data_IF_459631680091
#
_entry.id   IF_459631680091
#
_cell.length_a   1.000
_cell.length_b   1.000
_cell.length_c   1.000
_cell.angle_alpha   90.00
_cell.angle_beta   90.00
_cell.angle_gamma   90.00
#
_symmetry.space_group_name_H-M   'P 1'
#
loop_
_entity.id
_entity.type
_entity.pdbx_description
1 polymer ?
#
# COMPACT_ATOMS: atom_id res chain seq x y z
N UNK A 1 -30.48 -21.10 7.63
CA UNK A 1 -28.87 -21.30 7.78
C UNK A 1 -28.52 -20.00 7.30
N UNK A 2 -27.41 -19.35 7.91
CA UNK A 2 -26.71 -18.38 7.92
C UNK A 2 -25.80 -18.33 6.77
N UNK A 3 -25.67 -17.83 5.67
CA UNK A 3 -24.66 -18.53 4.20
C UNK A 3 -23.58 -18.06 5.40
N UNK A 4 -22.23 -18.37 5.42
CA UNK A 4 -20.95 -17.76 5.69
C UNK A 4 -20.47 -16.75 4.95
N UNK A 5 -20.01 -15.49 5.25
CA UNK A 5 -19.30 -14.61 4.09
C UNK A 5 -18.34 -15.46 3.94
N UNK A 6 -18.02 -15.21 2.20
CA UNK A 6 -17.00 -15.82 1.33
C UNK A 6 -15.69 -15.07 1.41
N UNK A 7 -14.76 -15.49 2.31
CA UNK A 7 -13.47 -14.95 2.23
C UNK A 7 -12.99 -15.11 1.27
N UNK A 8 -12.56 -15.95 0.49
CA UNK A 8 -11.90 -16.46 -0.87
C UNK A 8 -12.76 -15.51 -2.33
N UNK A 9 -12.16 -15.13 -2.78
CA UNK A 9 -11.72 -14.27 -3.97
C UNK A 9 -12.84 -15.42 -5.18
N UNK A 10 -13.59 -14.75 -6.35
CA UNK A 10 -14.25 -15.59 -7.11
C UNK A 10 -12.37 -16.04 -8.17
N UNK A 11 -12.47 -17.34 -8.24
CA UNK A 11 -11.33 -17.94 -9.39
C UNK A 11 -10.84 -16.67 -10.36
N UNK A 12 -11.71 -15.98 -11.10
CA UNK A 12 -11.37 -15.16 -12.08
C UNK A 12 -11.22 -13.42 -11.33
N UNK A 13 -11.62 -13.32 -10.63
CA UNK A 13 -11.06 -11.93 -9.91
C UNK A 13 -9.34 -12.28 -9.50
N UNK A 14 -9.59 -13.65 -7.99
CA UNK A 14 -7.98 -13.81 -7.92
C UNK A 14 -6.85 -14.60 -9.34
N UNK A 15 -7.73 -14.56 -10.38
CA UNK A 15 -6.34 -14.38 -11.28
C UNK A 15 -6.30 -13.57 -11.78
N UNK A 16 -6.87 -12.41 -11.85
CA UNK A 16 -6.79 -11.11 -12.36
C UNK A 16 -5.79 -10.45 -11.24
N UNK A 17 -6.12 -10.64 -10.09
CA UNK A 17 -4.99 -10.22 -9.51
C UNK A 17 -3.89 -10.49 -9.26
N UNK A 18 -3.60 -11.79 -9.62
CA UNK A 18 -2.35 -12.43 -9.56
C UNK A 18 -1.55 -12.40 -10.72
N UNK A 19 -2.27 -12.00 -11.78
CA UNK A 19 -1.46 -11.90 -13.32
C UNK A 19 -1.33 -10.32 -12.75
N UNK A 20 -2.06 -9.49 -12.70
CA UNK A 20 -1.44 -8.00 -12.27
C UNK A 20 -0.39 -7.78 -11.26
N UNK A 21 -0.09 -8.40 -10.20
CA UNK A 21 0.84 -8.48 -9.20
C UNK A 21 2.01 -9.72 -9.42
N UNK A 22 1.96 -10.07 -10.91
CA UNK A 22 3.17 -10.94 -11.02
C UNK A 22 3.46 -9.93 -12.64
N UNK A 23 2.78 -9.02 -13.02
CA UNK A 23 3.26 -8.54 -14.12
C UNK A 23 3.85 -7.22 -13.77
N UNK A 24 2.88 -6.09 -13.11
CA UNK A 24 2.79 -4.95 -12.84
C UNK A 24 4.12 -4.52 -11.53
N UNK A 25 3.36 -5.75 -10.70
CA UNK A 25 4.50 -5.68 -9.48
C UNK A 25 5.80 -5.29 -10.06
N UNK A 26 6.63 -6.69 -10.48
CA UNK A 26 8.06 -6.24 -10.93
C UNK A 26 8.52 -4.90 -11.66
N UNK A 27 7.73 -4.32 -11.72
CA UNK A 27 7.79 -2.62 -12.72
C UNK A 27 8.03 -2.15 -12.03
N UNK A 28 6.89 -2.14 -10.85
CA UNK A 28 6.90 -0.97 -9.94
C UNK A 28 7.66 -1.14 -8.36
N UNK A 29 8.54 -2.40 -8.50
CA UNK A 29 9.35 -3.07 -7.44
C UNK A 29 10.70 -2.66 -8.25
N UNK A 30 10.97 -2.83 -9.80
CA UNK A 30 12.04 -2.37 -10.07
C UNK A 30 12.72 -0.45 -9.88
N UNK A 31 11.08 0.33 -9.42
CA UNK A 31 11.91 1.21 -9.57
C UNK A 31 12.03 1.56 -8.37
N UNK A 32 11.41 1.19 -7.23
CA UNK A 32 12.15 1.23 -5.78
C UNK A 32 13.46 0.58 -5.37
N UNK A 33 13.96 -0.64 -5.89
CA UNK A 33 14.76 -1.55 -5.58
C UNK A 33 16.44 -1.18 -6.40
N UNK A 34 16.28 0.06 -7.11
CA UNK A 34 17.44 0.24 -8.16
C UNK A 34 18.19 1.46 -6.72
N UNK A 35 17.30 2.11 -6.01
CA UNK A 35 18.52 2.52 -4.99
C UNK A 35 18.44 1.56 -3.65
N UNK A 36 17.85 0.61 -3.20
CA UNK A 36 18.00 0.31 -1.68
C UNK A 36 18.01 -1.25 -2.04
N UNK A 37 17.85 -2.15 -2.78
CA UNK A 37 17.74 -3.38 -2.87
C UNK A 37 19.46 -4.05 -3.98
N UNK A 38 20.11 -4.92 -3.53
CA UNK A 38 20.22 -5.62 -4.26
C UNK A 38 20.60 -7.24 -4.84
N UNK A 39 20.35 -7.80 -5.50
CA UNK A 39 19.47 -8.97 -5.78
C UNK A 39 20.75 -9.92 -5.32
N UNK A 40 20.55 -10.83 -4.69
CA UNK A 40 21.55 -12.13 -4.94
C UNK A 40 21.15 -13.87 -5.87
N UNK A 41 20.36 -13.74 -5.85
CA UNK A 41 19.22 -14.83 -6.64
C UNK A 41 18.37 -14.46 -7.23
N UNK A 42 19.02 -15.03 -8.57
CA UNK A 42 17.95 -15.15 -10.18
C UNK A 42 18.04 -13.59 -10.82
N UNK A 43 18.93 -12.81 -10.48
CA UNK A 43 19.07 -11.52 -11.26
C UNK A 43 18.62 -11.33 -12.13
N UNK A 44 17.34 -10.29 -12.66
CA UNK A 44 16.95 -9.83 -13.48
C UNK A 44 17.66 -8.03 -13.87
N UNK A 45 18.45 -8.12 -14.83
CA UNK A 45 19.07 -6.31 -15.24
C UNK A 45 18.61 -6.22 -16.38
N UNK A 46 18.37 -5.24 -16.76
CA UNK A 46 18.06 -4.55 -17.79
C UNK A 46 19.08 -3.17 -17.68
N UNK A 47 20.35 -2.70 -18.53
CA UNK A 47 20.98 -1.74 -18.74
C UNK A 47 19.96 -0.84 -19.50
N UNK A 48 20.06 0.29 -18.67
CA UNK A 48 19.63 1.72 -19.71
C UNK A 48 20.50 1.75 -20.98
N UNK A 49 20.18 2.03 -22.14
CA UNK A 49 20.36 1.47 -23.75
C UNK A 49 21.57 2.83 -23.42
N UNK A 50 22.83 3.03 -23.68
CA UNK A 50 24.03 3.04 -23.75
C UNK A 50 23.86 4.14 -24.77
N UNK A 51 23.20 5.39 -24.83
CA UNK A 51 24.05 6.44 -25.85
C UNK A 51 24.85 6.58 -26.20
N UNK A 52 25.69 5.93 -26.83
CA UNK A 52 27.21 7.02 -27.55
C UNK A 52 27.48 7.70 -26.89
N UNK A 53 27.14 8.69 -25.79
CA UNK A 53 27.59 10.47 -26.02
C UNK A 53 28.76 10.33 -27.24
N UNK A 54 28.72 11.52 -28.21
CA UNK A 54 30.30 11.44 -28.45
C UNK A 54 31.27 12.43 -27.59
N UNK A 55 32.34 11.26 -28.14
CA UNK A 55 33.93 11.06 -26.87
C UNK A 55 33.86 12.36 -25.98
N UNK A 56 33.85 13.42 -26.82
CA UNK A 56 34.36 14.78 -25.92
C UNK A 56 33.33 15.00 -24.44
N UNK A 57 31.83 14.68 -24.81
CA UNK A 57 30.96 14.57 -24.16
C UNK A 57 31.26 13.90 -22.79
N UNK A 58 31.27 12.62 -22.96
CA UNK A 58 31.65 11.62 -22.42
C UNK A 58 33.10 11.54 -21.11
N UNK A 59 34.09 12.45 -21.49
CA UNK A 59 34.94 12.81 -21.12
C UNK A 59 34.85 14.19 -20.13
N UNK A 60 34.06 14.83 -20.67
CA UNK A 60 33.71 15.88 -19.72
C UNK A 60 32.37 15.30 -18.28
N UNK A 61 31.74 14.23 -18.60
CA UNK A 61 30.82 14.49 -17.99
C UNK A 61 31.62 13.03 -16.86
N UNK A 62 32.57 12.34 -17.17
CA UNK A 62 33.26 11.41 -16.60
C UNK A 62 34.11 12.25 -15.44
N UNK A 63 34.74 13.30 -15.76
CA UNK A 63 35.70 14.24 -14.86
C UNK A 63 34.53 15.15 -14.06
N UNK A 64 33.31 15.40 -14.45
CA UNK A 64 32.64 15.63 -13.38
C UNK A 64 31.89 14.80 -12.68
N UNK A 65 32.25 13.09 -12.19
CA UNK A 65 31.58 12.35 -11.39
C UNK A 65 32.89 11.79 -10.63
N UNK A 66 33.49 12.73 -9.37
CA UNK A 66 33.94 12.23 -8.22
C UNK A 66 33.07 10.42 -7.10
N UNK A 67 31.73 10.85 -8.48
CA UNK A 67 30.76 10.20 -7.48
C UNK A 67 30.51 8.49 -8.19
N UNK A 68 30.84 7.41 -7.65
CA UNK A 68 30.54 5.99 -7.40
C UNK A 68 29.41 6.18 -8.30
N UNK A 69 29.84 5.35 -9.59
CA UNK A 69 28.80 4.79 -10.80
C UNK A 69 27.43 4.09 -9.97
N UNK A 70 26.57 4.74 -9.90
CA UNK A 70 25.09 4.23 -9.71
C UNK A 70 24.76 3.19 -10.79
N UNK A 71 24.89 2.19 -10.68
CA UNK A 71 24.17 1.37 -12.07
C UNK A 71 23.47 1.63 -12.04
N UNK A 72 23.39 2.03 -13.41
CA UNK A 72 21.97 2.77 -14.46
C UNK A 72 21.28 1.36 -15.04
N UNK A 73 20.29 0.41 -14.45
CA UNK A 73 20.00 -0.37 -14.43
C UNK A 73 18.28 0.66 -15.31
N UNK A 74 17.67 0.26 -16.60
CA UNK A 74 16.22 0.57 -16.66
C UNK A 74 15.29 -0.45 -15.88
N UNK A 75 15.98 -1.91 -15.22
CA UNK A 75 14.90 -2.43 -14.67
C UNK A 75 15.97 -3.34 -13.90
N UNK A 76 15.61 -3.67 -12.81
CA UNK A 76 16.26 -4.45 -11.59
C UNK A 76 15.22 -4.94 -10.97
N UNK A 77 15.39 -6.42 -11.26
CA UNK A 77 14.46 -7.43 -10.06
C UNK A 77 14.90 -9.00 -10.06
N UNK A 78 13.87 -10.02 -9.50
CA UNK A 78 14.37 -11.04 -8.93
C UNK A 78 13.07 -11.88 -9.52
N UNK A 79 13.60 -12.99 -10.50
CA UNK A 79 12.34 -14.20 -11.00
C UNK A 79 11.78 -14.64 -9.31
N UNK A 80 12.32 -14.33 -8.45
CA UNK A 80 11.30 -14.75 -7.31
C UNK A 80 10.47 -14.07 -7.02
N UNK A 81 10.32 -12.42 -7.69
CA UNK A 81 9.64 -11.40 -7.04
C UNK A 81 7.82 -11.15 -7.79
N UNK A 82 7.78 -12.26 -9.46
CA UNK A 82 7.05 -11.92 -9.98
C UNK A 82 5.86 -12.86 -8.99
N UNK A 83 6.41 -14.41 -9.11
CA UNK A 83 5.33 -15.22 -8.39
C UNK A 83 4.78 -14.91 -6.88
N UNK A 84 5.45 -13.78 -6.10
CA UNK A 84 5.41 -13.95 -4.49
C UNK A 84 4.78 -12.21 -4.66
N UNK A 85 4.81 -11.36 -5.55
CA UNK A 85 3.64 -10.30 -5.90
C UNK A 85 2.67 -10.84 -6.08
N UNK A 86 2.19 -11.85 -7.70
CA UNK A 86 1.68 -12.79 -7.97
C UNK A 86 0.23 -12.91 -6.35
N UNK A 87 0.50 -13.66 -5.25
CA UNK A 87 0.49 -14.21 -4.63
C UNK A 87 -0.09 -13.37 -3.98
N UNK A 88 0.65 -11.97 -3.40
CA UNK A 88 1.11 -11.00 -2.25
C UNK A 88 -0.56 -10.15 -2.97
N UNK A 89 -1.31 -9.66 -4.16
CA UNK A 89 -1.76 -9.72 -4.62
C UNK A 89 -3.79 -10.03 -4.23
N UNK A 90 -3.57 -11.01 -4.56
CA UNK A 90 -4.79 -12.10 -4.06
C UNK A 90 -4.50 -12.17 -2.98
N UNK A 91 -3.50 -12.04 -2.06
CA UNK A 91 -4.20 -11.88 -0.92
C UNK A 91 -4.83 -10.68 0.20
N UNK A 92 -3.86 -9.57 -0.45
CA UNK A 92 -3.73 -7.92 -0.08
C UNK A 92 -5.29 -7.71 -0.81
N UNK A 93 -5.28 -7.74 -2.10
CA UNK A 93 -6.48 -7.55 -2.91
C UNK A 93 -8.27 -7.66 -2.22
N UNK A 94 -7.57 -9.24 -2.23
CA UNK A 94 -8.80 -10.13 -2.04
C UNK A 94 -9.18 -10.62 -1.24
N UNK A 95 -8.72 -10.73 -0.45
CA UNK A 95 -8.90 -12.23 0.80
C UNK A 95 -8.33 -11.42 2.49
N UNK A 96 -7.65 -10.36 2.28
CA UNK A 96 -7.41 -9.28 3.60
C UNK A 96 -9.04 -8.79 4.14
N UNK A 97 -8.73 -7.94 2.85
CA UNK A 97 -10.08 -6.86 3.28
C UNK A 97 -11.52 -7.12 3.46
N UNK A 98 -11.51 -8.34 2.97
CA UNK A 98 -12.78 -9.07 3.59
C UNK A 98 -13.37 -9.74 5.02
N UNK A 99 -11.91 -10.28 4.99
CA UNK A 99 -11.45 -10.66 6.48
C UNK A 99 -11.34 -9.65 7.34
N UNK A 100 -10.95 -8.33 7.09
CA UNK A 100 -11.14 -7.27 7.79
C UNK A 100 -12.75 -7.03 8.05
N UNK A 101 -13.27 -7.14 6.97
CA UNK A 101 -14.63 -6.54 7.25
C UNK A 101 -15.59 -7.88 8.23
N UNK A 102 -15.23 -8.50 8.25
CA UNK A 102 -16.00 -9.75 8.73
C UNK A 102 -15.77 -9.40 10.26
N UNK A 103 -13.99 -9.22 10.76
CA UNK A 103 -14.15 -8.66 12.07
C UNK A 103 -14.76 -7.56 12.49
N UNK A 104 -14.73 -6.72 11.73
CA UNK A 104 -15.59 -5.01 12.42
C UNK A 104 -16.42 -5.58 12.44
N UNK A 105 -17.93 -6.33 11.71
CA UNK A 105 -19.02 -6.90 12.05
C UNK A 105 -19.12 -7.64 12.92
N UNK A 106 -18.42 -8.69 12.75
CA UNK A 106 -18.57 -9.37 14.28
C UNK A 106 -18.11 -8.35 15.68
N UNK A 107 -17.14 -7.69 15.35
CA UNK A 107 -16.89 -6.64 17.15
C UNK A 107 -18.15 -5.28 16.65
N UNK A 108 -19.24 -5.25 16.01
CA UNK A 108 -19.74 -4.19 16.00
C UNK A 108 -21.40 -5.06 16.52
N UNK A 109 -21.71 -6.07 16.05
CA UNK A 109 -22.88 -7.14 17.06
C UNK A 109 -22.61 -7.49 17.91
N UNK A 110 -21.64 -8.04 18.71
CA UNK A 110 -21.34 -7.94 20.17
C UNK A 110 -21.64 -6.88 20.92
N UNK A 111 -21.36 -5.59 20.37
CA UNK A 111 -21.98 -4.67 21.50
C UNK A 111 -23.55 -4.02 21.62
N UNK A 112 -24.32 -4.22 20.23
CA UNK A 112 -25.64 -4.37 19.98
C UNK A 112 -26.35 -5.24 20.52
N UNK A 113 -25.68 -6.56 21.06
CA UNK A 113 -26.67 -7.17 21.89
C UNK A 113 -26.06 -6.92 23.64
N UNK A 114 -24.68 -6.53 24.18
CA UNK A 114 -24.79 -6.15 25.07
C UNK A 114 -25.57 -4.57 25.62
N UNK A 115 -25.91 -3.70 24.54
CA UNK A 115 -26.68 -2.81 24.87
C UNK A 115 -28.48 -3.14 25.39
N UNK A 116 -29.02 -4.26 24.53
CA UNK A 116 -29.72 -4.69 24.80
C UNK A 116 -30.57 -5.42 26.28
N UNK A 117 -29.48 -6.38 26.73
CA UNK A 117 -29.38 -6.70 28.00
C UNK A 117 -29.68 -5.91 28.59
N UNK A 118 -29.18 -4.64 28.73
CA UNK A 118 -29.08 -3.34 29.73
C UNK A 118 -30.59 -2.87 29.81
N UNK A 119 -31.05 -2.85 28.88
CA UNK A 119 -32.32 -1.86 28.91
C UNK A 119 -33.48 -2.45 29.41
N UNK A 120 -33.51 -3.66 29.23
CA UNK A 120 -34.53 -4.71 30.10
C UNK A 120 -34.76 -4.80 31.51
N UNK A 121 -33.88 -4.06 31.95
CA UNK A 121 -33.30 -3.69 33.82
C UNK A 121 -34.90 -2.86 34.24
N UNK A 122 -34.80 -1.58 33.18
CA UNK A 122 -35.52 -0.71 33.52
C UNK A 122 -36.74 -0.60 32.86
N UNK A 123 -37.52 -1.20 33.12
CA UNK A 123 -39.14 -1.21 33.15
C UNK A 123 -39.37 0.18 34.70
N UNK A 124 -39.95 0.99 33.19
CA UNK A 124 -40.70 2.48 33.71
C UNK A 124 -40.31 3.36 34.50
N UNK A 125 -39.35 4.67 33.10
CA UNK A 125 -40.00 5.95 32.86
C UNK A 125 -39.91 6.23 32.15
N UNK A 126 -40.48 6.77 30.91
CA UNK A 126 -40.89 8.46 30.36
C UNK A 126 -39.56 8.60 29.12
N UNK A 127 -40.51 8.72 28.25
CA UNK A 127 -40.15 9.59 27.25
C UNK A 127 -38.87 9.97 26.68
N UNK A 128 -38.51 9.55 25.28
CA UNK A 128 -38.80 10.35 24.40
C UNK A 128 -37.42 11.68 23.93
N UNK A 129 -36.09 11.05 23.89
CA UNK A 129 -35.32 12.01 23.24
C UNK A 129 -34.59 11.32 21.81
N UNK A 130 -34.63 11.89 20.67
CA UNK A 130 -34.12 11.08 19.69
C UNK A 130 -32.51 12.01 19.84
N UNK A 131 -31.46 11.33 20.57
CA UNK A 131 -30.01 11.53 20.68
C UNK A 131 -29.50 10.77 19.11
N UNK A 132 -29.35 12.15 17.98
CA UNK A 132 -28.47 12.10 16.78
C UNK A 132 -27.48 11.38 16.82
N UNK A 133 -26.71 10.72 16.33
CA UNK A 133 -25.92 9.68 16.66
C UNK A 133 -24.48 10.36 15.54
N UNK A 134 -23.88 11.21 16.41
CA UNK A 134 -22.68 12.43 16.28
C UNK A 134 -21.44 11.41 15.34
N UNK A 135 -21.59 10.26 15.37
CA UNK A 135 -20.13 9.67 14.84
C UNK A 135 -19.91 9.74 13.08
N UNK A 136 -20.96 9.54 12.32
CA UNK A 136 -21.39 9.80 10.79
C UNK A 136 -20.61 10.92 10.50
N UNK A 137 -20.53 12.36 11.24
CA UNK A 137 -20.71 13.41 10.79
C UNK A 137 -19.50 14.54 10.09
N UNK A 138 -18.34 13.76 11.13
CA UNK A 138 -16.99 14.11 10.55
C UNK A 138 -16.40 13.59 9.24
N UNK A 139 -16.46 12.15 9.30
CA UNK A 139 -16.22 11.98 8.32
C UNK A 139 -16.94 11.70 6.84
N UNK A 140 -18.52 12.05 7.05
CA UNK A 140 -19.19 12.66 5.73
C UNK A 140 -18.65 13.91 5.31
N UNK A 141 -18.52 14.85 6.30
CA UNK A 141 -18.66 15.94 5.84
C UNK A 141 -17.41 16.57 5.09
N UNK A 142 -15.84 15.42 5.34
CA UNK A 142 -14.93 15.89 5.07
C UNK A 142 -14.62 14.86 3.52
N UNK A 143 -15.75 14.01 3.42
CA UNK A 143 -15.64 13.20 1.92
C UNK A 143 -16.34 14.16 1.19
N UNK A 144 -17.51 14.64 1.79
CA UNK A 144 -18.76 15.96 0.96
C UNK A 144 -17.06 16.81 0.32
N UNK A 145 -16.73 17.47 0.65
CA UNK A 145 -15.70 18.76 0.45
C UNK A 145 -14.58 18.26 -0.42
N UNK A 146 -14.17 16.82 -0.23
CA UNK A 146 -13.38 16.98 -1.16
C UNK A 146 -13.36 15.96 -2.37
N UNK A 147 -14.72 15.56 -2.29
CA UNK A 147 -15.76 14.82 -3.69
C UNK A 147 -16.17 15.92 -5.05
N UNK A 148 -16.26 17.23 -3.94
CA UNK A 148 -16.83 18.36 -4.94
C UNK A 148 -15.83 18.91 -6.11
N UNK A 149 -15.29 18.53 -6.56
CA UNK A 149 -13.90 19.18 -7.35
C UNK A 149 -13.95 17.89 -8.39
N UNK A 150 -13.49 16.49 -7.78
CA UNK A 150 -13.94 15.31 -8.82
C UNK A 150 -15.10 15.29 -9.40
N UNK A 151 -16.22 15.27 -8.87
CA UNK A 151 -17.33 15.25 -9.36
C UNK A 151 -17.66 16.22 -9.96
N UNK A 152 -17.07 17.67 -10.23
CA UNK A 152 -16.90 18.60 -10.93
C UNK A 152 -17.15 18.73 -12.49
N UNK A 153 -15.55 17.51 -12.42
CA UNK A 153 -15.18 16.91 -13.34
C UNK A 153 -15.79 15.80 -14.31
N UNK A 154 -16.99 14.95 -13.32
CA UNK A 154 -16.97 13.69 -13.25
C UNK A 154 -18.49 14.31 -14.55
N UNK A 155 -19.34 15.65 -14.20
CA UNK A 155 -20.75 16.02 -14.23
C UNK A 155 -20.19 16.78 -15.88
N UNK A 156 -19.35 16.94 -16.63
CA UNK A 156 -19.07 17.79 -17.67
C UNK A 156 -19.56 17.13 -18.94
N UNK A 157 -19.09 15.71 -18.73
CA UNK A 157 -19.45 14.62 -19.94
C UNK A 157 -20.82 14.15 -20.36
N UNK A 158 -21.76 14.19 -19.87
CA UNK A 158 -22.83 13.02 -20.03
C UNK A 158 -24.29 13.89 -20.02
N UNK A 159 -24.74 14.29 -21.06
CA UNK A 159 -25.88 14.36 -21.45
C UNK A 159 -26.85 13.61 -22.93
N UNK A 160 -27.00 12.29 -22.85
CA UNK A 160 -27.37 11.24 -23.52
C UNK A 160 -28.17 10.37 -23.11
N UNK A 161 -29.39 10.54 -23.25
CA UNK A 161 -30.71 9.40 -22.61
C UNK A 161 -30.74 7.93 -23.13
N UNK A 162 -31.38 7.05 -21.90
CA UNK A 162 -32.35 5.90 -22.40
C UNK A 162 -31.92 5.19 -23.17
N UNK A 163 -31.29 3.78 -22.34
CA UNK A 163 -31.60 2.93 -22.06
C UNK A 163 -31.53 2.43 -20.87
N UNK A 164 -32.38 2.59 -19.43
CA UNK A 164 -31.98 2.99 -18.12
C UNK A 164 -30.67 2.01 -17.39
N UNK A 165 -30.83 1.10 -17.27
CA UNK A 165 -30.28 0.00 -16.48
C UNK A 165 -28.80 -0.46 -17.15
N UNK A 166 -28.51 -0.37 -18.43
CA UNK A 166 -26.77 -0.94 -19.18
C UNK A 166 -26.42 0.64 -18.59
N UNK A 167 -27.21 1.73 -18.33
CA UNK A 167 -25.98 2.42 -18.16
C UNK A 167 -25.70 3.30 -17.04
N UNK A 168 -26.38 2.48 -16.31
CA UNK A 168 -25.67 2.50 -14.95
C UNK A 168 -24.91 1.94 -14.34
N UNK A 169 -24.98 0.27 -14.64
CA UNK A 169 -23.96 -0.45 -14.41
C UNK A 169 -22.54 -0.11 -15.28
N UNK A 170 -22.56 0.52 -16.61
CA UNK A 170 -21.58 0.90 -17.01
C UNK A 170 -20.90 2.13 -16.40
N UNK A 171 -21.67 3.15 -16.08
CA UNK A 171 -20.96 4.13 -15.27
C UNK A 171 -20.69 3.82 -13.84
N UNK A 172 -20.97 3.01 -13.20
CA UNK A 172 -20.06 2.62 -12.15
C UNK A 172 -18.83 1.67 -12.58
N UNK A 173 -18.91 0.64 -13.14
CA UNK A 173 -17.48 0.05 -13.95
C UNK A 173 -16.92 0.87 -14.15
N UNK A 174 -17.01 1.74 -14.90
CA UNK A 174 -15.74 2.99 -15.75
C UNK A 174 -15.43 4.05 -14.08
N UNK A 175 -16.36 3.90 -13.18
CA UNK A 175 -15.54 4.60 -11.88
C UNK A 175 -14.67 3.68 -10.86
N UNK A 176 -15.20 2.70 -10.91
CA UNK A 176 -14.28 1.40 -9.98
C UNK A 176 -13.12 1.66 -11.32
N UNK A 177 -12.89 1.29 -12.67
CA UNK A 177 -11.95 0.98 -13.19
C UNK A 177 -10.87 2.41 -13.05
N UNK A 178 -11.14 3.45 -12.74
CA UNK A 178 -10.13 4.77 -12.73
C UNK A 178 -10.11 5.00 -11.45
N UNK A 179 -10.98 4.73 -10.41
CA UNK A 179 -10.45 4.30 -9.49
C UNK A 179 -9.21 3.57 -9.21
N UNK A 180 -9.03 2.52 -9.55
CA UNK A 180 -7.80 1.17 -9.63
C UNK A 180 -6.49 2.14 -10.18
N UNK A 181 -7.11 2.86 -11.16
CA UNK A 181 -5.99 3.10 -12.37
C UNK A 181 -5.00 4.48 -11.53
N UNK A 182 -5.70 5.04 -10.71
CA UNK A 182 -5.67 5.78 -9.83
C UNK A 182 -4.81 5.42 -8.78
N UNK A 183 -5.13 4.60 -7.84
CA UNK A 183 -4.71 3.79 -7.35
C UNK A 183 -3.41 3.42 -7.73
N UNK A 184 -2.63 2.51 -8.39
CA UNK A 184 -2.12 2.11 -9.04
C UNK A 184 -0.85 3.18 -9.59
N UNK A 185 -1.43 3.95 -10.19
CA UNK A 185 -0.46 5.28 -10.42
C UNK A 185 0.09 6.20 -9.12
N UNK A 186 -0.93 6.10 -8.50
CA UNK A 186 -0.52 6.90 -6.87
C UNK A 186 0.60 6.39 -5.98
N UNK A 187 0.57 4.82 -5.84
CA UNK A 187 1.31 3.79 -5.77
C UNK A 187 2.65 4.02 -6.13
N UNK A 188 2.51 3.86 -7.20
CA UNK A 188 4.16 4.08 -8.46
C UNK A 188 5.02 5.53 -8.26
N UNK A 189 3.74 6.45 -8.04
CA UNK A 189 4.38 7.76 -7.41
C UNK A 189 4.86 7.69 -5.81
N UNK A 190 4.34 6.96 -4.82
CA UNK A 190 4.74 6.80 -3.85
C UNK A 190 6.17 6.16 -3.21
N UNK A 191 6.40 4.71 -4.56
CA UNK A 191 7.43 3.95 -4.54
C UNK A 191 8.46 5.04 -5.08
N UNK A 192 8.29 6.06 -6.11
CA UNK A 192 8.90 6.95 -6.64
C UNK A 192 9.83 7.80 -5.40
N UNK A 193 9.16 8.15 -4.71
CA UNK A 193 8.90 9.49 -3.65
C UNK A 193 10.04 8.60 -2.84
N UNK A 194 9.49 7.60 -2.29
CA UNK A 194 10.92 6.90 -1.29
C UNK A 194 12.10 6.94 -1.59
N UNK A 195 11.79 6.28 -2.96
CA UNK A 195 13.14 6.43 -4.02
C UNK A 195 13.93 7.85 -3.40
N UNK A 196 13.20 8.91 -4.12
CA UNK A 196 13.61 10.17 -4.10
C UNK A 196 14.07 10.71 -2.29
N UNK A 197 13.27 10.38 -1.81
CA UNK A 197 13.76 10.63 -0.11
C UNK A 197 14.48 10.41 0.23
N UNK A 198 15.18 8.78 -0.16
CA UNK A 198 16.07 8.39 0.49
C UNK A 198 17.99 8.53 -0.40
N UNK A 199 17.71 9.36 -1.60
CA UNK A 199 18.45 9.03 -2.16
C UNK A 199 19.09 10.64 -2.14
N UNK A 200 18.72 11.84 -2.23
CA UNK A 200 18.12 13.19 -1.89
C UNK A 200 18.13 13.60 -0.84
N UNK A 201 18.90 14.04 -0.03
CA UNK A 201 19.07 14.24 1.32
C UNK A 201 17.64 16.08 1.68
N UNK A 202 16.94 16.09 1.53
CA UNK A 202 16.34 16.67 1.67
C UNK A 202 16.19 17.91 3.13
N UNK A 203 18.14 18.59 2.66
CA UNK A 203 18.22 18.99 4.28
C UNK A 203 17.46 20.60 4.34
N UNK A 204 16.99 21.21 3.60
CA UNK A 204 16.11 22.09 3.26
C UNK A 204 15.27 22.47 4.02
N UNK A 205 14.24 21.17 4.81
CA UNK A 205 13.10 21.03 5.21
C UNK A 205 13.34 20.65 6.57
N UNK A 206 14.35 20.35 7.16
CA UNK A 206 14.63 19.77 7.98
C UNK A 206 15.32 20.20 8.99
N UNK A 207 16.04 21.50 8.12
CA UNK A 207 16.85 22.63 9.08
C UNK A 207 15.86 23.81 9.83
N UNK A 208 14.55 23.36 9.33
CA UNK A 208 13.40 24.75 10.39
C UNK A 208 12.34 23.63 11.79
N UNK A 209 12.48 22.44 11.47
CA UNK A 209 11.84 21.10 12.59
C UNK A 209 12.66 21.18 13.60
N UNK A 210 13.95 20.98 13.29
CA UNK A 210 14.77 20.10 14.76
C UNK A 210 14.28 19.05 14.49
N UNK A 211 13.27 17.94 13.34
CA UNK A 211 13.51 16.68 13.65
C UNK A 211 14.79 16.13 13.05
N UNK A 212 14.65 14.53 13.21
CA UNK A 212 15.59 13.64 12.45
C UNK A 212 15.57 13.88 11.02
N UNK A 213 16.33 13.66 10.33
CA UNK A 213 15.80 13.36 8.57
C UNK A 213 15.12 12.28 8.23
N UNK A 214 15.17 10.71 8.85
CA UNK A 214 14.95 9.72 8.77
C UNK A 214 12.89 9.75 8.91
N UNK A 215 13.31 10.26 10.25
CA UNK A 215 11.68 10.43 10.98
C UNK A 215 10.95 11.97 9.54
N UNK A 216 11.65 12.72 9.25
CA UNK A 216 10.60 13.32 8.42
C UNK A 216 10.35 12.95 7.15
N UNK A 217 11.02 11.84 6.29
CA UNK A 217 10.82 11.15 5.15
C UNK A 217 9.55 10.31 5.60
N UNK A 218 9.68 9.18 6.85
CA UNK A 218 8.69 8.82 7.20
C UNK A 218 7.76 9.40 7.13
N UNK A 219 7.02 10.51 7.86
CA UNK A 219 6.18 11.40 8.00
C UNK A 219 5.76 11.62 6.82
N UNK A 220 6.46 12.08 5.92
CA UNK A 220 5.78 12.39 4.16
C UNK A 220 5.37 11.10 3.90
N UNK A 221 6.15 10.38 3.70
CA UNK A 221 5.61 9.11 2.97
C UNK A 221 4.12 8.03 3.75
N UNK A 222 4.24 8.58 4.52
CA UNK A 222 3.15 8.30 5.84
C UNK A 222 1.33 9.09 5.26
N UNK A 223 2.08 10.27 5.60
CA UNK A 223 0.75 11.33 4.84
C UNK A 223 0.75 11.28 3.60
N UNK A 224 1.79 10.23 2.33
CA UNK A 224 1.24 10.12 1.54
C UNK A 224 0.45 9.13 0.82
N UNK A 225 0.74 8.25 2.20
CA UNK A 225 -0.25 6.88 2.18
C UNK A 225 -1.38 6.97 2.47
N UNK A 226 -1.37 7.47 3.51
CA UNK A 226 -3.11 8.15 4.45
C UNK A 226 -3.77 8.91 3.34
N UNK A 227 -3.21 9.85 2.59
CA UNK A 227 -4.06 10.60 1.07
C UNK A 227 -4.56 9.97 -0.23
N UNK A 228 -3.84 8.44 0.25
CA UNK A 228 -4.15 7.91 -1.11
C UNK A 228 -5.10 6.77 -0.43
N UNK A 229 -5.47 6.58 0.84
CA UNK A 229 -6.09 5.66 1.29
C UNK A 229 -7.83 6.60 0.61
N UNK A 230 -7.32 7.70 1.99
CA UNK A 230 -8.65 8.77 1.94
C UNK A 230 -8.95 9.15 0.76
N UNK A 231 -8.39 9.27 -0.50
CA UNK A 231 -9.13 9.91 -1.50
C UNK A 231 -9.82 8.81 -2.39
N UNK A 232 -9.20 7.44 -2.47
CA UNK A 232 -9.38 6.48 -3.22
C UNK A 232 -10.44 5.40 -2.68
N UNK A 233 -10.23 5.36 -1.60
CA UNK A 233 -11.09 4.01 -0.18
C UNK A 233 -11.89 4.82 0.76
N UNK A 234 -10.95 5.26 1.61
CA UNK A 234 -11.94 5.73 2.98
C UNK A 234 -12.18 4.97 3.85
N UNK A 235 -12.30 3.48 3.50
CA UNK A 235 -13.22 2.69 3.77
C UNK A 235 -12.11 2.24 5.52
N UNK A 236 -12.79 1.87 6.62
CA UNK A 236 -11.51 1.33 7.91
C UNK A 236 -11.13 0.18 7.88
N UNK A 237 -11.85 -1.01 6.96
CA UNK A 237 -11.22 -2.15 7.02
C UNK A 237 -10.30 -2.17 5.83
N UNK A 238 -9.95 -1.24 4.69
CA UNK A 238 -8.97 -1.14 3.69
C UNK A 238 -7.62 -0.54 4.95
N UNK A 239 -8.26 0.41 5.40
CA UNK A 239 -7.20 1.34 6.60
C UNK A 239 -6.55 0.12 7.43
N UNK A 240 -7.07 -0.52 7.98
CA UNK A 240 -6.73 -1.98 8.95
C UNK A 240 -5.95 -2.87 8.22
N UNK A 241 -6.59 -3.53 7.03
CA UNK A 241 -5.53 -4.14 6.40
C UNK A 241 -4.21 -3.77 5.71
N UNK A 242 -4.16 -2.39 5.43
CA UNK A 242 -2.89 -1.33 4.85
C UNK A 242 -2.01 -1.56 6.23
N UNK A 243 -3.01 -1.30 7.51
CA UNK A 243 -1.90 -0.80 8.59
C UNK A 243 -1.18 -2.06 8.93
N UNK A 244 -1.80 -3.37 8.45
CA UNK A 244 -0.81 -4.85 9.08
C UNK A 244 -0.39 -5.13 8.14
N UNK A 245 -0.70 -5.08 6.92
CA UNK A 245 0.33 -4.97 5.72
C UNK A 245 1.95 -4.18 5.53
N UNK A 246 1.62 -2.74 6.25
CA UNK A 246 2.30 -2.02 6.37
C UNK A 246 3.70 -2.58 7.27
N UNK A 247 3.18 -3.09 8.54
CA UNK A 247 4.10 -4.13 9.47
C UNK A 247 4.06 -5.14 8.67
N UNK A 248 3.68 -6.14 8.70
CA UNK A 248 4.26 -7.78 8.33
C UNK A 248 4.63 -7.52 6.42
N UNK A 249 4.72 -6.31 5.78
CA UNK A 249 5.20 -7.06 4.61
C UNK A 249 6.89 -6.65 4.62
N UNK A 250 7.04 -5.77 5.15
CA UNK A 250 8.80 -5.54 5.25
C UNK A 250 9.15 -6.62 6.49
N UNK A 251 8.33 -7.18 7.24
CA UNK A 251 8.95 -8.54 8.17
C UNK A 251 8.65 -9.53 7.27
N UNK A 252 7.99 -9.53 6.15
CA UNK A 252 8.14 -10.92 5.54
C UNK A 252 9.44 -11.37 4.53
N UNK A 253 9.99 -10.02 4.20
CA UNK A 253 10.95 -10.05 3.19
C UNK A 253 12.10 -10.55 4.19
N UNK A 254 12.24 -10.98 5.82
CA UNK A 254 13.29 -10.90 6.45
C UNK A 254 13.68 -12.43 6.26
N UNK A 255 13.05 -13.26 5.76
CA UNK A 255 13.76 -14.85 5.61
C UNK A 255 14.43 -14.63 4.15
N UNK A 256 13.55 -13.82 3.11
CA UNK A 256 14.85 -13.91 1.78
C UNK A 256 15.37 -12.54 1.79
N UNK A 257 15.55 -11.97 2.64
CA UNK A 257 17.20 -11.30 3.22
C UNK A 257 17.85 -12.38 4.15
N UNK A 258 17.94 -13.09 5.15
CA UNK A 258 18.57 -13.76 5.77
C UNK A 258 19.04 -14.93 4.57
N UNK A 259 18.39 -15.48 3.82
CA UNK A 259 18.36 -16.31 3.09
C UNK A 259 19.77 -15.91 1.85
N UNK A 260 19.40 -14.35 1.54
CA UNK A 260 20.76 -14.00 0.33
C UNK A 260 19.63 -13.70 -0.85
N UNK A 261 18.62 -13.51 -0.72
CA UNK A 261 17.50 -13.62 -2.03
C UNK A 261 17.68 -12.14 -2.40
N UNK A 262 18.46 -11.47 -1.35
CA UNK A 262 18.32 -9.78 -1.70
C UNK A 262 18.93 -9.29 -0.06
N UNK A 263 19.57 -8.20 -0.49
CA UNK A 263 20.30 -7.39 0.88
C UNK A 263 19.90 -5.75 0.52
N UNK A 264 19.85 -5.54 1.18
CA UNK A 264 19.26 -3.98 1.77
C UNK A 264 20.84 -3.40 1.10
N UNK A 265 20.65 -2.01 1.15
CA UNK A 265 22.13 -1.20 1.31
C UNK A 265 21.99 -0.71 2.52
N UNK A 266 23.03 -1.02 3.25
CA UNK A 266 23.32 -0.30 4.58
C UNK A 266 23.25 1.04 5.07
N UNK A 267 23.38 1.45 4.21
CA UNK A 267 22.56 3.14 4.81
C UNK A 267 20.81 3.50 4.70
N UNK A 268 20.13 2.63 4.42
CA UNK A 268 18.67 2.43 4.16
C UNK A 268 18.25 1.49 5.29
N UNK A 269 19.04 1.15 6.12
CA UNK A 269 18.87 0.44 7.86
C UNK A 269 18.26 1.12 8.93
N UNK A 270 16.91 1.22 8.53
CA UNK A 270 16.22 1.72 9.89
C UNK A 270 14.91 1.58 10.46
N UNK A 271 14.63 0.52 10.08
CA UNK A 271 13.14 -0.19 10.15
C UNK A 271 12.75 -0.12 11.75
N UNK A 272 12.21 0.77 12.11
CA UNK A 272 11.49 1.24 14.03
C UNK A 272 10.49 -0.01 14.26
N UNK A 273 10.07 -0.92 13.84
CA UNK A 273 9.77 -1.94 14.73
C UNK A 273 10.95 -3.25 15.04
N UNK A 274 11.65 -2.71 14.22
CA UNK A 274 12.91 -3.50 15.40
C UNK A 274 14.66 -2.59 15.55
N UNK A 275 13.83 -1.75 16.41
CA UNK A 275 15.05 -0.91 17.02
C UNK A 275 14.50 -1.00 18.36
N UNK A 276 15.46 -0.88 18.77
CA UNK A 276 16.28 -1.56 20.15
C UNK A 276 15.28 -0.96 21.11
N UNK A 277 14.67 -1.47 22.23
CA UNK A 277 13.82 -1.04 23.08
C UNK A 277 12.17 -1.30 22.62
N UNK A 278 11.91 -1.35 21.60
CA UNK A 278 10.82 -2.25 20.88
C UNK A 278 10.24 -3.18 21.75
N UNK A 279 9.37 -3.40 22.03
CA UNK A 279 8.67 -5.20 22.67
C UNK A 279 8.32 -6.22 21.61
N UNK A 280 8.31 -5.38 20.17
CA UNK A 280 8.72 -5.89 18.69
C UNK A 280 10.08 -6.51 18.21
N UNK A 281 10.80 -5.33 18.83
CA UNK A 281 12.22 -5.65 18.71
C UNK A 281 12.81 -6.31 19.51
N UNK A 282 12.19 -6.89 20.74
CA UNK A 282 13.16 -7.44 21.56
C UNK A 282 12.45 -9.22 21.51
N UNK A 283 11.44 -9.48 21.00
CA UNK A 283 10.49 -10.24 20.31
C UNK A 283 11.12 -11.10 18.98
N UNK A 284 11.19 -10.13 17.89
CA UNK A 284 12.20 -10.54 17.16
C UNK A 284 13.43 -11.16 17.05
N UNK A 285 14.05 -10.14 17.82
CA UNK A 285 15.49 -10.56 18.53
C UNK A 285 15.51 -12.10 19.31
N UNK A 286 14.76 -12.23 19.69
CA UNK A 286 14.37 -13.72 20.67
C UNK A 286 14.23 -14.94 19.66
N UNK A 287 13.64 -14.67 18.36
CA UNK A 287 13.38 -15.27 17.20
C UNK A 287 14.45 -15.52 16.41
N UNK A 288 15.37 -14.27 16.15
CA UNK A 288 16.34 -14.22 15.46
C UNK A 288 17.64 -14.91 15.95
N UNK A 289 17.17 -15.34 17.45
CA UNK A 289 19.20 -15.63 18.01
C UNK A 289 19.17 -17.13 17.83
N UNK A 290 17.74 -17.71 17.11
CA UNK A 290 18.01 -19.33 17.06
C UNK A 290 18.64 -19.32 15.73
N UNK A 291 19.11 -18.08 15.03
CA UNK A 291 19.22 -18.43 13.68
C UNK A 291 20.95 -17.88 13.10
N UNK A 292 21.76 -17.73 14.56
CA UNK A 292 22.89 -17.15 14.00
C UNK A 292 23.38 -15.98 13.57
N UNK A 293 22.73 -15.02 13.22
CA UNK A 293 22.78 -13.92 12.98
C UNK A 293 22.39 -12.77 13.58
N UNK A 294 22.30 -11.61 14.00
CA UNK A 294 21.92 -10.27 14.66
C UNK A 294 20.99 -9.75 13.53
N UNK A 295 19.74 -10.17 13.71
CA UNK A 295 18.60 -9.29 12.63
C UNK A 295 18.75 -7.89 12.14
N UNK A 296 19.05 -7.64 13.22
CA UNK A 296 19.67 -6.20 13.42
C UNK A 296 20.63 -5.83 11.93
N UNK A 297 21.14 -6.73 11.67
CA UNK A 297 22.01 -6.34 10.29
C UNK A 297 21.22 -6.29 9.24
N UNK A 298 20.22 -7.35 9.22
CA UNK A 298 19.52 -7.50 7.80
C UNK A 298 18.93 -6.15 7.31
N UNK A 299 18.98 -5.14 7.85
CA UNK A 299 19.30 -4.01 6.91
C UNK A 299 17.64 -3.65 6.11
N UNK A 300 16.52 -3.64 6.84
CA UNK A 300 15.20 -3.36 6.60
C UNK A 300 15.16 -1.54 6.33
N UNK A 301 14.53 -0.75 5.63
CA UNK A 301 13.90 0.51 5.66
C UNK A 301 13.01 0.54 5.70
N UNK A 302 12.73 1.83 7.44
CA UNK A 302 11.46 2.27 7.84
C UNK A 302 10.16 2.75 6.56
N UNK A 303 11.07 3.36 5.86
CA UNK A 303 10.42 3.48 4.49
C UNK A 303 9.61 2.80 3.72
N UNK A 304 9.91 1.41 3.68
CA UNK A 304 9.16 0.19 2.71
C UNK A 304 7.97 0.34 3.89
N UNK A 305 7.45 0.76 4.99
CA UNK A 305 6.08 0.49 5.56
C UNK A 305 5.24 1.07 5.05
N UNK A 306 5.37 2.34 4.58
CA UNK A 306 4.67 3.37 3.29
C UNK A 306 3.89 2.51 2.66
N UNK A 307 5.20 2.05 1.42
CA UNK A 307 5.23 1.69 0.58
C UNK A 307 4.40 0.38 0.53
N UNK A 308 4.35 -0.82 1.53
CA UNK A 308 3.82 -1.31 1.26
C UNK A 308 1.72 -0.99 1.41
N UNK A 309 1.95 -0.22 2.34
CA UNK A 309 0.67 0.58 2.87
C UNK A 309 0.04 0.85 1.34
N UNK A 310 0.54 1.30 0.66
CA UNK A 310 0.03 2.04 -0.65
C UNK A 310 -0.24 0.88 -2.08
N UNK A 311 0.54 -0.08 -1.77
CA UNK A 311 0.48 -1.26 -2.88
C UNK A 311 -0.87 -1.97 -1.98
N UNK A 312 -0.65 -1.83 -0.96
CA UNK A 312 -2.35 -3.27 -0.23
C UNK A 312 -3.66 -1.60 -1.08
N UNK A 313 -3.47 -0.69 -0.99
CA UNK A 313 -4.19 0.23 -1.45
C UNK A 313 -4.69 -0.01 -2.89
N UNK A 314 -4.13 -0.21 -3.72
CA UNK A 314 -3.92 -0.26 -5.15
C UNK A 314 -4.46 -1.86 -5.28
N UNK A 315 -3.84 -2.68 -4.46
CA UNK A 315 -4.45 -3.78 -4.48
C UNK A 315 -5.96 -4.56 -3.96
N UNK A 316 -6.44 -3.35 -2.90
CA UNK A 316 -7.70 -3.33 -2.96
C UNK A 316 -8.77 -2.82 -4.41
N UNK A 317 -8.39 -1.93 -4.18
CA UNK A 317 -9.01 -0.78 -5.34
C UNK A 317 -9.23 -1.65 -6.96
N UNK A 318 -8.45 -2.36 -7.04
CA UNK A 318 -7.80 -3.40 -8.22
C UNK A 318 -9.02 -4.44 -7.87
N UNK A 319 -9.13 -5.27 -6.68
CA UNK A 319 -9.70 -6.42 -6.07
C UNK A 319 -11.45 -6.27 -6.49
N UNK A 320 -11.68 -5.23 -6.03
CA UNK A 320 -12.90 -4.47 -6.00
C UNK A 320 -13.24 -3.97 -7.32
N UNK A 321 -12.73 -3.96 -8.34
CA UNK A 321 -12.71 -3.02 -9.78
C UNK A 321 -13.00 -4.75 -10.62
N UNK A 322 -12.12 -5.88 -10.42
CA UNK A 322 -12.21 -6.78 -10.86
C UNK A 322 -13.69 -7.73 -10.15
N UNK A 323 -13.88 -7.78 -8.75
CA UNK A 323 -15.22 -8.24 -8.31
C UNK A 323 -16.62 -7.64 -9.24
N UNK A 324 -16.35 -6.28 -9.26
CA UNK A 324 -17.29 -5.86 -9.96
C UNK A 324 -17.57 -6.15 -11.45
N UNK A 325 -16.37 -6.48 -12.19
CA UNK A 325 -16.34 -7.19 -13.32
C UNK A 325 -16.71 -8.01 -14.05
N UNK A 326 -16.64 -9.13 -12.83
CA UNK A 326 -17.25 -10.21 -12.69
C UNK A 326 -18.75 -10.64 -13.18
N UNK A 327 -19.21 -9.24 -11.89
CA UNK A 327 -20.73 -9.66 -11.76
C UNK A 327 -21.64 -8.93 -12.75
N UNK A 328 -20.75 -8.46 -14.38
CA UNK A 328 -21.66 -7.91 -15.57
C UNK A 328 -21.13 -9.04 -16.36
N UNK A 329 -20.07 -10.27 -16.66
CA UNK A 329 -20.45 -11.53 -17.25
C UNK A 329 -21.30 -12.18 -17.48
#
# INVERSE_FOLDING_TARGET
>A
MKVLPQILPRATTSSKLFITGATVGPVVDSLHNQCLLTYGIAPISIPWPSFTMPTDAAAAAAAASDATVTSSYLFCSSWLVPPLLGVAYVVLGGVLPRLMQILIDNVSNVNDDASTISNNNDINTFTGNKTKDTRKGFFLRWKDKLSSPLQKLSKINIKIEENNNDGENRQYQTGMRNRALVAVLSTALIIKLSEFLETQQLDAFVTNTNLDIGMSNLIIMLFAALAQWATLDGTIAALLAATVTSIGGPLSELPFVASGCWSYLPEAADYLPLSQGTALGDIVGIFASGGGGDYRDLALSSITGPCYFAVTMDAIALGRWFDADDDIM
#
